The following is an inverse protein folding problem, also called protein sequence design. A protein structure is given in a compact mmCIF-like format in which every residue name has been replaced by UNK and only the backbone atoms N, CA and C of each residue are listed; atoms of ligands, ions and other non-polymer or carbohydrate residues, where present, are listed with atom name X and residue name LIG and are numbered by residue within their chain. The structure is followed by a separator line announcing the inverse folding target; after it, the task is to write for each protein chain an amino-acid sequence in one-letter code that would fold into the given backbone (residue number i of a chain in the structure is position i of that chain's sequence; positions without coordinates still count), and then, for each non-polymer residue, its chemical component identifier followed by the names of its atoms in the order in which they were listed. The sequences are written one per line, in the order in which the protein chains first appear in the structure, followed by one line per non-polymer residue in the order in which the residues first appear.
data_IF_627949329979
#
_entry.id   IF_627949329979
#
_cell.length_a   1.000
_cell.length_b   1.000
_cell.length_c   1.000
_cell.angle_alpha   90.00
_cell.angle_beta   90.00
_cell.angle_gamma   90.00
#
_symmetry.space_group_name_H-M   'P 1'
#
loop_
_entity.id
_entity.type
_entity.pdbx_description
1 polymer ?
#
# COMPACT_ATOMS: atom_id res chain seq x y z
N UNK A 1 19.95 -4.99 -19.35
CA UNK A 1 18.75 -5.41 -19.41
C UNK A 1 17.85 -3.91 -20.07
N UNK A 2 16.94 -4.39 -20.73
CA UNK A 2 16.09 -3.13 -21.32
C UNK A 2 14.81 -2.41 -19.64
N UNK A 3 14.82 -1.39 -19.04
CA UNK A 3 13.97 -1.24 -17.95
C UNK A 3 13.08 -1.93 -18.38
N UNK A 4 13.00 -2.98 -17.54
CA UNK A 4 11.43 -3.45 -17.60
C UNK A 4 10.07 -2.52 -17.40
N UNK A 5 10.58 -1.40 -16.89
CA UNK A 5 8.99 -0.13 -16.93
C UNK A 5 8.71 -0.07 -18.26
N UNK A 6 10.00 0.33 -19.17
CA UNK A 6 10.01 0.93 -20.68
C UNK A 6 8.93 0.19 -21.70
N UNK A 7 9.28 -1.10 -21.62
CA UNK A 7 8.69 -1.98 -22.20
C UNK A 7 6.68 -2.20 -21.64
N UNK A 8 6.82 -2.07 -19.72
CA UNK A 8 5.66 -1.97 -19.26
C UNK A 8 4.68 -0.94 -19.83
N UNK A 9 5.52 0.94 -20.25
CA UNK A 9 4.80 1.79 -20.23
C UNK A 9 4.33 1.48 -21.80
N UNK A 10 5.75 0.81 -22.21
CA UNK A 10 4.81 0.87 -24.05
C UNK A 10 3.48 -0.39 -24.19
N UNK A 11 3.40 -0.61 -23.50
CA UNK A 11 2.48 -2.16 -23.54
C UNK A 11 1.19 -1.09 -23.41
N UNK A 12 1.15 0.27 -22.59
CA UNK A 12 0.00 0.85 -22.30
C UNK A 12 -0.29 1.98 -22.89
N UNK A 13 0.59 2.30 -24.12
CA UNK A 13 0.68 3.53 -25.17
C UNK A 13 0.47 2.80 -26.44
N UNK A 14 0.69 1.51 -26.56
CA UNK A 14 0.44 0.26 -27.45
C UNK A 14 -1.06 0.17 -27.48
N UNK A 15 -2.14 -0.01 -26.39
CA UNK A 15 -2.96 -0.24 -26.29
C UNK A 15 -4.49 0.08 -27.26
N UNK A 16 -5.29 -0.58 -27.21
CA UNK A 16 -6.94 -0.19 -28.26
C UNK A 16 -7.49 0.52 -27.20
N UNK A 17 -7.32 0.56 -26.04
CA UNK A 17 -7.89 0.75 -25.11
C UNK A 17 -7.84 2.56 -24.93
N UNK A 18 -8.42 3.57 -25.29
CA UNK A 18 -7.82 5.18 -25.07
C UNK A 18 -7.73 5.36 -23.67
N UNK A 19 -8.68 4.89 -22.74
CA UNK A 19 -8.02 5.18 -21.32
C UNK A 19 -6.81 4.49 -21.23
N UNK A 20 -6.19 3.48 -21.05
CA UNK A 20 -4.69 2.73 -20.99
C UNK A 20 -3.85 3.65 -21.65
N UNK A 21 -3.79 3.82 -22.99
CA UNK A 21 -3.10 4.50 -24.01
C UNK A 21 -3.07 5.94 -23.16
N UNK A 22 -3.63 7.05 -22.78
CA UNK A 22 -3.95 8.12 -21.86
C UNK A 22 -3.03 7.87 -20.55
N UNK A 23 -3.44 6.43 -19.68
CA UNK A 23 -2.82 6.28 -18.55
C UNK A 23 -0.63 5.77 -19.10
N UNK A 24 -0.73 5.29 -19.89
CA UNK A 24 0.30 5.11 -20.58
C UNK A 24 1.52 6.75 -20.82
N UNK A 25 0.52 7.38 -21.10
CA UNK A 25 1.55 8.74 -20.98
C UNK A 25 1.62 9.46 -19.98
N UNK A 26 0.90 9.31 -19.07
CA UNK A 26 0.79 10.08 -17.63
C UNK A 26 2.10 9.31 -16.84
N UNK A 27 2.25 7.84 -16.90
CA UNK A 27 3.46 7.01 -16.31
C UNK A 27 4.81 7.56 -16.71
N UNK A 28 5.66 7.08 -15.37
CA UNK A 28 6.81 8.11 -15.23
C UNK A 28 7.75 6.44 -14.71
N UNK A 29 8.48 5.86 -15.34
CA UNK A 29 9.77 4.88 -14.85
C UNK A 29 10.27 5.29 -14.00
N UNK A 30 10.05 4.47 -12.95
CA UNK A 30 10.62 4.84 -11.63
C UNK A 30 12.19 3.81 -11.85
N UNK A 31 13.36 4.02 -10.62
CA UNK A 31 14.62 3.31 -10.65
C UNK A 31 14.02 1.67 -9.60
N UNK A 32 13.50 1.38 -8.47
CA UNK A 32 12.90 0.45 -7.94
C UNK A 32 11.84 0.80 -7.18
N UNK A 33 11.18 -0.25 -6.84
CA UNK A 33 9.98 -0.77 -6.41
C UNK A 33 9.51 0.30 -5.10
N UNK A 34 10.67 0.11 -4.00
CA UNK A 34 11.27 0.91 -2.90
C UNK A 34 11.44 2.70 -3.12
N UNK A 35 11.55 2.75 -3.83
CA UNK A 35 11.64 4.14 -4.33
C UNK A 35 10.07 4.64 -4.77
N UNK A 36 9.30 3.85 -5.77
CA UNK A 36 8.42 4.20 -6.03
C UNK A 36 7.27 4.21 -5.24
N UNK A 37 7.15 2.91 -3.93
CA UNK A 37 6.35 3.39 -2.74
C UNK A 37 7.11 4.55 -1.66
N UNK A 38 8.47 4.86 -1.52
CA UNK A 38 8.56 5.96 -1.11
C UNK A 38 7.70 7.22 -1.63
N UNK A 39 8.08 7.79 -2.72
CA UNK A 39 7.10 8.64 -3.27
C UNK A 39 5.86 7.99 -3.46
N UNK A 40 4.87 7.39 -3.81
CA UNK A 40 3.98 6.97 -3.42
C UNK A 40 3.26 7.48 -1.65
N UNK A 41 4.04 7.23 -0.73
CA UNK A 41 4.09 8.11 0.26
C UNK A 41 4.16 9.52 0.70
N UNK A 42 4.84 10.01 -0.30
CA UNK A 42 5.48 11.31 -0.01
C UNK A 42 4.16 12.27 -0.80
N UNK A 43 4.10 12.03 -2.50
CA UNK A 43 4.07 12.66 -3.32
C UNK A 43 2.67 12.63 -3.99
N UNK A 44 1.77 11.86 -2.94
CA UNK A 44 0.43 11.74 -3.68
C UNK A 44 0.31 10.77 -4.82
N UNK A 45 1.14 9.81 -5.28
CA UNK A 45 1.29 9.30 -6.78
C UNK A 45 0.81 7.24 -6.21
N UNK A 46 0.56 7.11 -7.57
CA UNK A 46 0.09 5.70 -7.48
C UNK A 46 1.49 4.98 -7.65
N UNK A 47 1.98 3.54 -7.55
CA UNK A 47 3.23 2.69 -8.23
C UNK A 47 2.48 1.27 -8.70
N UNK A 48 2.77 0.82 -9.70
CA UNK A 48 2.13 0.21 -10.43
C UNK A 48 3.25 -1.11 -10.91
N UNK A 49 3.17 -2.31 -10.07
CA UNK A 49 4.07 -3.65 -9.97
C UNK A 49 3.05 -4.86 -9.76
N UNK A 50 3.12 -6.03 -9.52
CA UNK A 50 2.89 -7.18 -9.56
C UNK A 50 2.32 -7.52 -8.20
N UNK A 51 1.09 -7.56 -7.98
CA UNK A 51 0.24 -7.10 -6.17
C UNK A 51 0.89 -8.19 -5.39
N UNK A 52 1.17 -9.26 -5.69
CA UNK A 52 1.93 -9.76 -4.62
C UNK A 52 3.12 -9.16 -3.82
N UNK A 53 3.94 -8.75 -5.05
CA UNK A 53 5.25 -8.26 -4.66
C UNK A 53 4.85 -6.91 -3.77
N UNK A 54 4.21 -5.98 -4.66
CA UNK A 54 3.94 -4.81 -3.27
C UNK A 54 3.43 -4.89 -2.01
N UNK A 55 2.86 -5.82 -2.15
CA UNK A 55 1.99 -6.50 -1.00
C UNK A 55 3.30 -6.85 0.11
N UNK A 56 4.03 -7.93 -0.18
CA UNK A 56 4.91 -8.21 0.64
C UNK A 56 6.23 -6.87 1.05
N UNK A 57 6.63 -6.21 -0.05
CA UNK A 57 7.37 -4.77 0.12
C UNK A 57 6.66 -4.32 1.30
N UNK A 58 5.30 -3.85 1.44
CA UNK A 58 4.85 -2.78 2.17
C UNK A 58 4.88 -3.27 3.57
N UNK A 59 4.44 -5.11 3.47
CA UNK A 59 4.49 -5.55 4.86
C UNK A 59 6.00 -5.56 5.84
N UNK A 60 6.95 -5.88 4.67
CA UNK A 60 8.28 -5.89 5.20
C UNK A 60 9.01 -4.42 5.36
N UNK A 61 8.41 -3.29 4.90
CA UNK A 61 9.08 -2.14 5.19
C UNK A 61 8.27 -1.06 5.35
N UNK A 62 7.93 -1.14 5.40
CA UNK A 62 6.02 0.08 5.68
C UNK A 62 5.42 -0.26 6.57
N UNK A 63 5.40 -1.68 7.74
CA UNK A 63 4.85 -1.79 8.63
C UNK A 63 5.43 -1.06 9.96
N UNK A 64 4.57 -0.87 10.51
CA UNK A 64 5.14 0.54 11.63
C UNK A 64 4.50 -0.75 13.02
N UNK A 65 4.98 -0.21 13.99
CA UNK A 65 5.63 -0.96 15.17
C UNK A 65 3.84 -1.67 15.82
N UNK A 66 2.91 -1.36 15.66
CA UNK A 66 1.50 -1.57 15.87
C UNK A 66 0.95 -2.52 14.68
N UNK A 67 1.85 -2.45 13.97
CA UNK A 67 1.34 -3.52 12.70
C UNK A 67 0.70 -2.87 11.66
N UNK A 68 0.01 -1.65 11.34
CA UNK A 68 -0.69 -0.44 10.74
C UNK A 68 0.70 -0.25 9.54
N UNK A 69 -0.08 -0.21 8.70
CA UNK A 69 0.97 0.82 7.57
C UNK A 69 0.15 1.62 6.71
N UNK A 70 0.93 2.52 5.99
CA UNK A 70 0.43 3.78 5.47
C UNK A 70 -0.05 3.61 3.99
N UNK A 71 0.65 2.44 3.32
CA UNK A 71 0.36 2.38 2.12
C UNK A 71 -0.63 0.78 2.12
N UNK A 72 -1.36 1.31 0.98
CA UNK A 72 -2.09 0.36 1.00
C UNK A 72 -2.34 -0.17 -0.79
N UNK A 73 -3.02 -1.70 -1.33
CA UNK A 73 -2.83 -1.88 -2.69
C UNK A 73 -3.84 -1.92 -2.80
N UNK A 74 -4.42 -1.69 -4.18
CA UNK A 74 -5.89 -1.75 -4.69
C UNK A 74 -6.42 -3.21 -4.74
N UNK A 75 -7.09 -3.40 -4.98
CA UNK A 75 -8.44 -4.83 -4.98
C UNK A 75 -8.44 -5.03 -6.29
N UNK A 76 -8.66 -4.57 -7.32
CA UNK A 76 -8.12 -4.38 -8.70
C UNK A 76 -7.00 -4.59 -9.40
N UNK A 77 -7.24 -5.74 -10.81
CA UNK A 77 -5.51 -5.71 -11.17
C UNK A 77 -5.80 -4.91 -12.43
N UNK A 78 -4.96 -4.33 -13.21
CA UNK A 78 -4.73 -3.71 -14.63
C UNK A 78 -4.88 -4.64 -15.86
N UNK A 79 -4.04 -6.00 -15.37
CA UNK A 79 -3.89 -6.73 -16.63
C UNK A 79 -3.42 -8.19 -15.12
N UNK A 80 -3.39 -9.16 -16.01
CA UNK A 80 -2.96 -10.87 -15.46
C UNK A 80 -1.54 -10.85 -16.37
N UNK A 81 -0.11 -10.36 -14.95
CA UNK A 81 0.73 -11.11 -15.72
C UNK A 81 1.26 -12.20 -15.08
N UNK A 82 1.41 -13.21 -16.30
CA UNK A 82 1.63 -14.47 -16.06
C UNK A 82 2.86 -14.77 -15.90
N UNK A 83 3.14 -16.05 -14.55
CA UNK A 83 4.62 -16.25 -13.77
C UNK A 83 4.50 -17.23 -14.48
N UNK A 84 6.12 -17.45 -15.11
CA UNK A 84 6.34 -18.98 -15.91
C UNK A 84 7.75 -19.19 -15.15
N UNK A 85 8.00 -20.73 -15.43
CA UNK A 85 9.58 -20.63 -15.59
C UNK A 85 10.32 -20.63 -16.76
N UNK A 86 11.57 -20.28 -16.83
CA UNK A 86 12.04 -20.56 -18.30
C UNK A 86 12.89 -22.09 -18.52
N UNK A 87 12.00 -22.89 -19.35
CA UNK A 87 12.39 -24.05 -19.88
C UNK A 87 12.97 -23.89 -20.88
N UNK A 88 14.28 -24.58 -21.18
CA UNK A 88 14.98 -24.79 -22.49
C UNK A 88 13.78 -25.63 -23.33
N UNK A 89 13.70 -25.02 -24.65
CA UNK A 89 12.88 -25.87 -25.94
C UNK A 89 13.60 -27.52 -25.36
N UNK A 90 12.41 -28.07 -25.61
CA UNK A 90 12.47 -29.97 -25.67
C UNK A 90 13.08 -30.41 -24.36
N UNK A 91 13.36 -29.52 -23.39
CA UNK A 91 13.84 -30.33 -22.27
C UNK A 91 12.74 -31.59 -21.82
N UNK A 92 13.55 -32.54 -21.28
CA UNK A 92 12.83 -34.22 -21.10
C UNK A 92 11.86 -34.23 -19.94
N UNK A 93 12.40 -33.34 -19.17
CA UNK A 93 11.65 -32.69 -18.05
C UNK A 93 10.19 -31.92 -17.82
N UNK A 94 10.36 -31.53 -19.28
CA UNK A 94 8.75 -30.22 -19.23
C UNK A 94 7.60 -30.77 -18.81
N UNK A 95 7.57 -31.54 -19.10
CA UNK A 95 6.10 -32.22 -19.48
C UNK A 95 5.59 -33.21 -17.58
N UNK A 96 7.03 -33.60 -16.62
CA UNK A 96 7.07 -33.06 -15.38
C UNK A 96 6.60 -32.75 -14.32
N UNK A 97 7.16 -31.81 -14.95
CA UNK A 97 7.74 -30.41 -14.36
C UNK A 97 6.09 -29.45 -14.47
N UNK A 98 5.81 -29.26 -15.46
CA UNK A 98 4.19 -29.43 -15.88
C UNK A 98 3.14 -29.64 -14.76
N UNK A 99 3.22 -30.80 -14.77
CA UNK A 99 2.26 -31.92 -13.77
C UNK A 99 2.05 -31.56 -12.25
N UNK A 100 3.85 -31.47 -12.02
CA UNK A 100 4.15 -31.07 -10.55
C UNK A 100 3.90 -29.44 -9.92
N UNK A 101 3.67 -28.78 -10.86
CA UNK A 101 3.23 -27.39 -10.76
C UNK A 101 1.75 -27.59 -10.55
N UNK A 102 1.01 -28.08 -11.76
CA UNK A 102 -0.48 -28.03 -11.08
C UNK A 102 -0.77 -28.79 -9.63
N UNK A 103 0.16 -30.07 -9.51
CA UNK A 103 -0.24 -30.84 -8.36
C UNK A 103 -0.55 -29.27 -7.12
N UNK A 104 1.26 -28.77 -7.40
CA UNK A 104 1.29 -27.85 -5.99
C UNK A 104 -0.07 -26.74 -6.10
N UNK A 105 -0.28 -26.33 -7.03
CA UNK A 105 -1.79 -25.51 -7.13
C UNK A 105 -3.17 -25.85 -6.58
N UNK A 106 -3.36 -27.56 -7.36
CA UNK A 106 -4.44 -27.83 -7.08
C UNK A 106 -4.46 -28.17 -5.72
N UNK A 107 -3.33 -28.49 -4.66
CA UNK A 107 -3.27 -29.03 -3.37
C UNK A 107 -3.35 -27.67 -2.82
N UNK A 108 -3.28 -26.60 -3.19
CA UNK A 108 -3.51 -25.60 -2.85
C UNK A 108 -2.29 -24.55 -2.19
N UNK A 109 -1.21 -25.59 -1.99
CA UNK A 109 0.30 -25.54 -1.55
C UNK A 109 0.79 -23.96 -1.56
N UNK A 110 0.73 -23.35 -2.82
CA UNK A 110 0.91 -22.26 -3.29
C UNK A 110 0.16 -20.84 -2.68
N UNK A 111 -1.10 -20.85 -2.39
CA UNK A 111 -1.94 -20.10 -1.47
C UNK A 111 -1.57 -20.09 -0.22
N UNK A 112 -1.47 -21.24 0.75
CA UNK A 112 -1.05 -21.26 1.83
C UNK A 112 0.40 -21.01 2.18
N UNK A 113 1.58 -21.14 1.07
CA UNK A 113 3.05 -20.28 1.33
C UNK A 113 2.74 -19.18 1.25
N UNK A 114 1.74 -18.68 0.10
CA UNK A 114 1.75 -17.03 -0.04
C UNK A 114 1.68 -16.72 1.50
N UNK A 115 0.44 -17.32 2.14
CA UNK A 115 -0.11 -16.60 3.19
C UNK A 115 0.68 -16.61 4.28
N UNK A 116 1.41 -17.90 4.49
CA UNK A 116 2.04 -18.13 5.82
C UNK A 116 3.39 -16.65 5.24
N UNK A 117 4.11 -16.61 4.39
CA UNK A 117 4.92 -15.94 3.69
C UNK A 117 4.76 -14.55 4.27
N UNK A 118 3.61 -14.29 3.81
CA UNK A 118 2.90 -12.57 3.94
C UNK A 118 3.12 -12.02 5.91
N UNK A 119 2.38 -13.67 6.88
CA UNK A 119 2.47 -13.22 7.59
C UNK A 119 3.54 -13.68 8.57
N UNK A 120 4.51 -14.74 8.33
CA UNK A 120 5.91 -14.16 8.97
C UNK A 120 6.54 -12.52 8.55
N UNK A 121 6.61 -12.20 7.45
CA UNK A 121 6.83 -11.11 6.98
C UNK A 121 6.22 -10.19 7.90
N UNK A 122 5.31 -10.01 8.12
CA UNK A 122 4.21 -8.86 9.37
C UNK A 122 4.82 -8.93 10.12
N UNK A 123 4.77 -10.13 11.08
CA UNK A 123 5.61 -10.17 12.02
C UNK A 123 6.97 -10.02 12.32
N UNK A 124 7.64 -10.19 11.68
CA UNK A 124 9.59 -10.26 11.81
C UNK A 124 9.73 -8.76 11.27
N UNK A 125 8.59 -7.84 10.50
CA UNK A 125 8.64 -6.11 10.15
C UNK A 125 8.64 -5.74 12.00
N UNK A 126 7.35 -5.88 12.29
CA UNK A 126 6.73 -5.53 13.33
C UNK A 126 7.88 -5.92 14.85
N UNK A 127 8.67 -6.85 14.64
CA UNK A 127 10.00 -6.74 15.55
C UNK A 127 11.04 -6.38 15.39
N UNK A 128 11.29 -6.09 14.53
CA UNK A 128 12.73 -5.04 13.60
C UNK A 128 11.67 -3.32 14.41
N UNK A 129 10.63 -3.34 13.68
CA UNK A 129 10.44 -2.01 14.59
C UNK A 129 10.49 -1.42 16.10
N UNK A 130 9.70 -3.01 16.70
CA UNK A 130 9.73 -2.50 18.23
C UNK A 130 10.86 -2.64 18.47
N UNK A 131 11.87 -3.51 18.13
CA UNK A 131 13.31 -3.55 18.74
C UNK A 131 14.52 -1.66 18.69
N UNK A 132 14.07 -1.88 17.14
CA UNK A 132 14.53 -0.14 16.85
C UNK A 132 13.99 1.24 18.21
N UNK A 133 12.84 1.08 18.00
CA UNK A 133 12.24 1.94 18.88
C UNK A 133 12.63 1.80 20.19
N UNK A 134 12.88 0.45 20.78
CA UNK A 134 13.83 0.10 22.13
C UNK A 134 15.17 0.90 22.27
N UNK A 135 15.83 0.49 20.33
CA UNK A 135 17.33 1.01 21.15
C UNK A 135 17.06 2.48 21.26
N UNK A 136 16.28 3.44 20.49
CA UNK A 136 16.23 4.91 20.00
C UNK A 136 15.41 5.50 21.49
N UNK A 137 14.79 4.49 22.22
CA UNK A 137 14.54 5.52 23.44
C UNK A 137 15.44 5.30 24.66
N UNK A 138 16.91 4.27 24.63
CA UNK A 138 17.64 4.49 25.23
C UNK A 138 18.83 5.67 25.12
N UNK A 139 18.56 6.50 24.33
CA UNK A 139 19.19 7.08 23.93
C UNK A 139 19.13 8.91 24.23
N UNK A 140 18.05 8.96 24.64
CA UNK A 140 17.14 10.18 24.63
C UNK A 140 16.78 10.30 26.18
N UNK A 141 17.17 11.23 26.93
CA UNK A 141 16.04 11.27 28.20
C UNK A 141 15.25 12.66 27.88
N UNK A 142 13.88 12.19 28.11
CA UNK A 142 12.97 13.76 28.26
C UNK A 142 11.68 13.80 26.95
N UNK A 143 10.90 12.99 26.69
CA UNK A 143 9.34 13.19 26.45
C UNK A 143 8.71 12.60 25.94
N UNK A 144 8.03 11.74 26.58
CA UNK A 144 7.65 10.52 26.07
C UNK A 144 6.12 10.93 26.72
N UNK A 145 4.88 11.77 25.75
CA UNK A 145 3.69 11.36 25.67
C UNK A 145 3.44 9.89 25.64
N UNK A 146 2.76 9.57 26.22
CA UNK A 146 2.35 8.16 26.47
C UNK A 146 1.37 7.82 25.32
N UNK A 147 1.91 7.66 24.08
CA UNK A 147 0.78 7.25 23.37
C UNK A 147 -0.10 5.61 24.06
N UNK A 148 -0.73 5.56 24.74
CA UNK A 148 -1.19 3.88 25.06
C UNK A 148 -1.98 3.96 23.56
N UNK A 149 -1.84 2.39 23.36
CA UNK A 149 -2.29 1.44 22.37
C UNK A 149 -4.14 1.29 22.48
N UNK A 150 -4.48 2.71 22.82
CA UNK A 150 -5.84 2.71 22.80
C UNK A 150 -6.77 3.22 21.38
N UNK A 151 -8.22 2.93 21.14
CA UNK A 151 -8.99 3.63 19.99
C UNK A 151 -8.59 4.87 19.94
N UNK A 152 -8.33 5.43 18.13
CA UNK A 152 -7.63 6.50 17.88
C UNK A 152 -8.48 7.73 18.84
N UNK A 153 -7.94 8.09 19.65
CA UNK A 153 -8.71 9.53 20.65
C UNK A 153 -8.85 10.55 19.21
N UNK A 154 -10.42 10.59 19.96
CA UNK A 154 -11.15 11.84 18.97
C UNK A 154 -10.66 12.96 18.92
N UNK A 155 -9.74 13.15 17.98
CA UNK A 155 -8.87 14.88 18.47
C UNK A 155 -10.23 15.49 17.81
N UNK A 156 -10.08 16.76 18.75
CA UNK A 156 -10.92 17.96 17.84
C UNK A 156 -10.84 18.50 16.48
N UNK A 157 -9.90 17.75 15.49
CA UNK A 157 -10.31 17.96 14.24
C UNK A 157 -11.48 17.30 13.71
N UNK A 158 -12.36 15.82 14.69
CA UNK A 158 -13.25 15.33 14.16
C UNK A 158 -14.34 15.81 14.48
N UNK A 159 -14.36 17.03 15.81
CA UNK A 159 -15.55 17.51 16.16
C UNK A 159 -15.42 19.26 15.65
N UNK A 160 -14.89 19.07 14.52
CA UNK A 160 -14.95 21.00 14.28
C UNK A 160 -15.94 20.98 13.33
N UNK A 161 -16.66 19.81 12.62
CA UNK A 161 -17.85 20.47 11.93
C UNK A 161 -19.19 20.92 13.07
N UNK A 162 -19.37 20.03 14.50
CA UNK A 162 -20.58 20.60 15.54
C UNK A 162 -20.62 22.16 15.79
N UNK A 163 -18.88 22.06 16.23
CA UNK A 163 -18.68 23.83 16.53
C UNK A 163 -18.39 24.72 15.44
N UNK A 164 -18.37 24.26 14.39
CA UNK A 164 -18.76 25.14 12.75
C UNK A 164 -20.59 25.77 13.06
N UNK A 165 -21.22 24.35 13.07
CA UNK A 165 -22.91 24.74 13.01
C UNK A 165 -23.08 25.80 14.24
N UNK A 166 -22.90 25.33 15.52
CA UNK A 166 -23.50 25.90 16.78
C UNK A 166 -22.73 27.42 16.63
N UNK A 167 -21.76 27.60 16.15
CA UNK A 167 -21.45 28.96 15.98
C UNK A 167 -22.08 29.84 15.03
N UNK A 168 -22.60 29.10 13.93
CA UNK A 168 -23.08 29.88 12.81
C UNK A 168 -24.67 29.86 13.20
N UNK A 169 -25.25 28.90 13.91
CA UNK A 169 -26.66 29.24 14.75
C UNK A 169 -26.72 30.35 15.58
N UNK A 170 -25.33 30.63 16.41
CA UNK A 170 -25.82 31.58 17.29
C UNK A 170 -25.61 32.52 16.82
N UNK A 171 -24.47 32.96 15.28
CA UNK A 171 -24.78 34.48 14.95
C UNK A 171 -26.13 34.23 13.96
N UNK A 172 -27.17 33.55 13.79
CA UNK A 172 -28.16 33.19 12.95
C UNK A 172 -29.00 33.74 13.71
N UNK A 173 -28.94 33.23 14.94
CA UNK A 173 -29.92 33.78 16.06
C UNK A 173 -29.85 35.38 17.00
N UNK A 174 -28.36 35.72 16.96
CA UNK A 174 -28.44 37.18 17.28
C UNK A 174 -28.64 38.11 16.04
N UNK A 175 -28.77 37.63 14.60
CA UNK A 175 -29.14 38.72 13.66
C UNK A 175 -30.52 38.67 13.95
N UNK A 176 -31.61 37.38 13.78
CA UNK A 176 -32.80 37.73 14.24
C UNK A 176 -33.27 38.52 15.39
N UNK A 177 -32.54 38.59 16.74
CA UNK A 177 -32.80 39.30 17.91
C UNK A 177 -32.62 40.43 17.07
N UNK A 178 -31.61 40.67 16.69
CA UNK A 178 -31.27 42.24 16.20
C UNK A 178 -32.48 43.02 15.18
N UNK A 179 -32.70 42.39 14.47
CA UNK A 179 -33.94 42.45 13.11
C UNK A 179 -35.01 42.67 14.21
N UNK A 180 -35.70 41.97 15.05
CA UNK A 180 -36.74 41.95 16.21
C UNK A 180 -36.83 43.33 16.91
N UNK A 181 -35.53 43.45 17.66
CA UNK A 181 -35.16 45.26 18.23
C UNK A 181 -35.64 46.38 17.78
N UNK A 182 -35.20 46.43 16.15
CA UNK A 182 -35.41 47.79 14.96
C UNK A 182 -36.47 47.74 14.56
#
# INVERSE_FOLDING_TARGET
MPTYGAEHQKFYCQSDSPLLRSLGGLMKTGISLIEGLKRALVRNAGHLDPKKYIRYKILDEFTEADGSTRLYVSRGSVFSTPCGWPIPHDAPYKAQLNWLIVAILEAGLYDKWTADLMRETQHRSQRRQRQRQSADSQGQPESREIHEDGLPALTINHTQGAFIIFLLGLAIATLVFSTELL
#
